data_IF_744443588425
#
_entry.id   IF_744443588425
#
_cell.length_a   1.000
_cell.length_b   1.000
_cell.length_c   1.000
_cell.angle_alpha   90.00
_cell.angle_beta   90.00
_cell.angle_gamma   90.00
#
_symmetry.space_group_name_H-M   'P 1'
#
loop_
_entity.id
_entity.type
_entity.pdbx_description
1 polymer ?
#
# COMPACT_ATOMS: atom_id res chain seq x y z
N UNK A 1 -1.63 7.45 28.63
CA UNK A 1 -0.54 6.69 27.11
C UNK A 1 -1.00 7.23 26.14
N UNK A 2 -0.32 7.29 24.98
CA UNK A 2 -0.14 7.93 23.68
C UNK A 2 -1.76 6.53 22.77
N UNK A 3 -1.88 5.57 23.63
CA UNK A 3 -2.91 4.46 23.30
C UNK A 3 -3.34 4.23 24.63
N UNK A 4 -5.00 4.26 24.60
CA UNK A 4 -6.06 3.93 24.63
C UNK A 4 -7.07 2.67 24.22
N UNK A 5 -6.58 1.19 24.47
CA UNK A 5 -7.06 0.34 23.77
C UNK A 5 -8.62 0.15 23.57
N UNK A 6 -9.58 0.66 24.76
CA UNK A 6 -10.84 0.26 24.97
C UNK A 6 -11.39 1.44 23.97
N UNK A 7 -10.88 2.63 24.34
CA UNK A 7 -11.42 3.86 23.64
C UNK A 7 -11.10 3.63 21.71
N UNK A 8 -9.87 3.24 21.66
CA UNK A 8 -9.60 2.62 20.11
C UNK A 8 -10.65 1.95 19.79
N UNK A 9 -10.62 0.73 19.99
CA UNK A 9 -11.29 -0.50 19.54
C UNK A 9 -12.99 -0.04 19.41
N UNK A 10 -13.73 0.45 20.40
CA UNK A 10 -14.71 1.00 20.46
C UNK A 10 -15.45 2.19 19.91
N UNK A 11 -13.88 2.94 18.80
CA UNK A 11 -14.35 3.99 18.32
C UNK A 11 -15.35 3.92 17.12
N UNK A 12 -16.08 4.53 16.88
CA UNK A 12 -17.04 4.85 15.66
C UNK A 12 -16.13 6.19 15.34
N UNK A 13 -15.30 5.99 13.76
CA UNK A 13 -14.62 6.94 13.32
C UNK A 13 -15.94 7.41 11.98
N UNK A 14 -15.60 8.80 12.08
CA UNK A 14 -16.61 9.20 10.90
C UNK A 14 -16.92 9.08 9.84
N UNK A 15 -17.58 8.70 8.77
CA UNK A 15 -17.38 8.22 7.38
C UNK A 15 -16.72 9.54 6.86
N UNK A 16 -15.64 9.14 6.33
CA UNK A 16 -14.92 9.96 5.18
C UNK A 16 -15.58 9.90 3.48
N UNK A 17 -16.04 11.25 3.21
CA UNK A 17 -16.84 11.14 1.68
C UNK A 17 -15.50 11.67 0.69
N UNK A 18 -15.73 10.88 -0.33
CA UNK A 18 -14.33 11.72 -1.08
C UNK A 18 -15.43 11.09 -2.71
N UNK A 19 -14.42 12.12 -3.69
CA UNK A 19 -14.39 11.19 -5.00
C UNK A 19 -13.20 11.53 -6.17
N UNK A 20 -13.18 10.47 -7.14
CA UNK A 20 -12.58 11.15 -8.03
C UNK A 20 -12.56 11.02 -9.43
N UNK A 21 -11.39 11.51 -10.27
CA UNK A 21 -11.92 11.79 -11.80
C UNK A 21 -10.82 10.54 -12.18
N UNK A 22 -11.41 10.03 -13.28
CA UNK A 22 -10.35 9.81 -14.61
C UNK A 22 -8.87 10.27 -14.52
N UNK A 23 -8.53 11.78 -14.74
CA UNK A 23 -7.01 12.41 -14.52
C UNK A 23 -7.21 11.93 -13.16
N UNK A 24 -7.11 11.37 -11.89
CA UNK A 24 -6.41 11.27 -10.42
C UNK A 24 -6.41 9.63 -10.47
N UNK A 25 -6.76 8.71 -11.51
CA UNK A 25 -6.38 7.64 -11.83
C UNK A 25 -4.94 7.41 -12.63
N UNK A 26 -5.07 8.14 -13.31
CA UNK A 26 -3.90 8.89 -14.29
C UNK A 26 -3.05 9.40 -13.68
N UNK A 27 -3.05 9.89 -12.62
CA UNK A 27 -1.75 10.55 -12.17
C UNK A 27 -1.40 9.41 -11.50
N UNK A 28 -2.56 8.44 -10.45
CA UNK A 28 -2.15 7.65 -8.92
C UNK A 28 -1.07 6.17 -10.49
N UNK A 29 -1.54 5.78 -11.88
CA UNK A 29 -1.15 5.09 -12.60
C UNK A 29 0.37 5.83 -13.67
N UNK A 30 0.58 6.81 -13.66
CA UNK A 30 1.70 7.77 -13.81
C UNK A 30 2.65 7.40 -12.19
N UNK A 31 2.19 7.58 -10.96
CA UNK A 31 3.16 7.52 -10.08
C UNK A 31 3.79 6.24 -9.40
N UNK A 32 3.31 5.19 -10.41
CA UNK A 32 3.29 3.71 -10.30
C UNK A 32 4.24 3.23 -11.39
N UNK A 33 4.37 4.53 -12.24
CA UNK A 33 5.46 4.20 -13.50
C UNK A 33 4.76 3.67 -14.91
N UNK A 34 3.53 3.55 -14.66
CA UNK A 34 2.79 3.40 -16.24
C UNK A 34 3.14 4.19 -17.12
N UNK A 35 3.66 3.57 -18.63
CA UNK A 35 2.94 4.13 -19.44
C UNK A 35 4.91 4.53 -19.93
N UNK A 36 5.47 3.77 -19.22
CA UNK A 36 7.03 4.18 -19.60
C UNK A 36 7.32 3.72 -20.74
N UNK A 37 6.70 2.33 -21.72
CA UNK A 37 6.88 2.31 -22.62
C UNK A 37 5.64 3.19 -23.50
N UNK A 38 5.77 4.17 -23.88
CA UNK A 38 4.99 4.62 -24.38
C UNK A 38 4.36 3.69 -25.97
N UNK A 39 4.69 2.61 -26.35
CA UNK A 39 4.18 1.69 -27.36
C UNK A 39 4.12 0.42 -27.16
N UNK A 40 3.71 0.46 -26.05
CA UNK A 40 3.23 -0.82 -25.24
C UNK A 40 1.69 -0.50 -24.94
N UNK A 41 0.75 -1.44 -25.42
CA UNK A 41 -0.56 -1.17 -25.98
C UNK A 41 -1.51 -1.32 -24.26
N UNK A 42 -0.73 -2.49 -23.73
CA UNK A 42 -0.88 -2.63 -22.29
C UNK A 42 -0.79 -1.34 -21.27
N UNK A 43 0.18 -0.59 -21.38
CA UNK A 43 0.62 0.41 -20.30
C UNK A 43 -0.55 1.29 -20.44
N UNK A 44 -0.70 1.68 -22.12
CA UNK A 44 -1.77 2.70 -22.01
C UNK A 44 -3.16 2.28 -22.00
N UNK A 45 -3.63 1.44 -21.36
CA UNK A 45 -4.64 0.97 -21.15
C UNK A 45 -4.76 1.72 -19.74
N UNK A 46 -3.88 2.05 -18.66
CA UNK A 46 -3.80 3.16 -17.82
C UNK A 46 -4.08 4.37 -17.24
N UNK A 47 -3.56 4.97 -18.73
CA UNK A 47 -3.66 6.10 -19.66
C UNK A 47 -4.96 6.57 -19.95
N UNK A 48 -5.67 5.77 -20.85
CA UNK A 48 -6.58 6.03 -21.31
C UNK A 48 -7.30 7.38 -20.85
N UNK A 49 -7.99 8.32 -21.54
CA UNK A 49 -8.68 8.94 -21.27
C UNK A 49 -10.09 8.74 -20.83
N UNK A 50 -10.46 9.53 -19.73
CA UNK A 50 -12.34 9.12 -19.16
C UNK A 50 -12.21 7.53 -18.96
N UNK A 51 -11.68 6.33 -19.40
CA UNK A 51 -12.23 5.28 -18.84
C UNK A 51 -10.93 4.26 -18.37
N UNK A 52 -9.44 4.98 -17.92
CA UNK A 52 -8.75 4.02 -17.53
C UNK A 52 -8.72 3.10 -16.60
N UNK A 53 -8.19 1.99 -16.87
CA UNK A 53 -8.39 0.75 -15.98
C UNK A 53 -7.94 1.09 -15.06
N UNK A 54 -8.70 0.52 -13.79
CA UNK A 54 -8.05 0.83 -12.20
C UNK A 54 -7.75 -0.46 -11.41
N UNK A 55 -6.32 -0.01 -10.88
CA UNK A 55 -5.65 -1.35 -9.93
C UNK A 55 -6.42 -1.47 -8.82
N UNK A 56 -6.45 -1.60 -8.17
CA UNK A 56 -7.12 -2.49 -6.70
C UNK A 56 -6.25 -1.41 -5.89
N UNK A 57 -5.18 -1.26 -5.97
CA UNK A 57 -4.22 -0.35 -5.21
C UNK A 57 -4.90 1.00 -5.41
N UNK A 58 -5.07 1.29 -6.01
CA UNK A 58 -5.71 3.40 -6.01
C UNK A 58 -6.89 3.09 -4.44
N UNK A 59 -7.41 2.01 -4.10
CA UNK A 59 -8.51 2.24 -2.99
C UNK A 59 -7.64 2.57 -1.40
N UNK A 60 -6.43 2.31 -1.49
CA UNK A 60 -5.39 3.23 -0.61
C UNK A 60 -5.13 4.34 -0.02
N UNK A 61 -5.54 4.77 -1.50
CA UNK A 61 -5.02 6.52 -1.84
C UNK A 61 -6.26 7.41 -1.60
N UNK A 62 -7.27 6.59 -2.29
CA UNK A 62 -8.54 7.19 -2.84
C UNK A 62 -9.00 8.69 -1.68
N UNK A 63 -9.14 8.01 -0.48
CA UNK A 63 -9.86 8.95 0.29
C UNK A 63 -9.06 9.88 0.55
N UNK A 64 -7.78 9.74 0.33
CA UNK A 64 -6.61 10.97 0.68
C UNK A 64 -6.17 11.72 -0.31
N UNK A 65 -6.71 11.44 -1.67
CA UNK A 65 -5.65 11.64 -2.79
C UNK A 65 -5.33 13.15 -3.25
N UNK A 66 -6.20 14.28 -2.85
CA UNK A 66 -6.24 15.81 -2.75
C UNK A 66 -6.05 16.13 -1.30
N UNK A 67 -5.20 15.20 -0.32
CA UNK A 67 -4.49 15.88 0.94
C UNK A 67 -2.83 16.56 0.44
N UNK A 68 -2.82 17.82 1.00
CA UNK A 68 -1.51 18.57 0.59
C UNK A 68 -0.93 18.53 1.79
N UNK A 69 -1.34 17.87 2.90
CA UNK A 69 -0.51 18.11 4.15
C UNK A 69 -0.28 16.72 4.46
N UNK A 70 0.84 16.24 5.43
CA UNK A 70 1.50 14.77 5.89
C UNK A 70 0.46 14.79 6.55
N UNK A 71 0.44 13.24 6.79
CA UNK A 71 -0.55 12.47 7.52
C UNK A 71 -0.64 12.51 8.85
N UNK A 72 -1.51 12.44 10.04
CA UNK A 72 -1.55 12.50 11.26
C UNK A 72 -1.84 11.10 11.61
N UNK A 73 -1.38 10.59 13.00
CA UNK A 73 -1.81 9.48 13.69
C UNK A 73 -2.88 9.96 14.64
N UNK A 74 -3.94 10.34 14.71
CA UNK A 74 -4.47 11.19 15.83
C UNK A 74 -5.82 10.51 15.77
N UNK A 75 -6.78 9.79 16.52
CA UNK A 75 -8.30 9.27 16.43
C UNK A 75 -8.29 8.80 18.01
N UNK A 76 -9.44 8.67 17.85
CA UNK A 76 -10.29 8.47 19.34
C UNK A 76 -9.42 7.06 20.04
N UNK A 77 -8.55 7.43 20.85
CA UNK A 77 -7.45 6.57 21.89
C UNK A 77 -6.43 6.34 20.94
N UNK A 78 -6.38 6.86 19.91
CA UNK A 78 -4.81 7.15 19.62
C UNK A 78 -3.97 8.36 18.98
N UNK A 79 -2.88 8.74 19.67
CA UNK A 79 -2.21 10.12 19.55
C UNK A 79 -0.91 9.38 19.85
N UNK A 80 -0.39 9.60 18.19
CA UNK A 80 0.82 9.28 17.99
C UNK A 80 1.66 10.05 17.13
N UNK A 81 3.30 10.04 17.57
CA UNK A 81 3.88 11.72 16.61
C UNK A 81 4.45 10.03 15.22
N UNK A 82 4.13 11.20 14.11
CA UNK A 82 4.19 10.23 12.40
C UNK A 82 5.39 9.51 12.40
N UNK A 83 6.66 10.27 12.99
CA UNK A 83 8.07 10.10 12.68
C UNK A 83 7.96 8.18 13.60
N UNK A 84 7.22 7.92 14.65
CA UNK A 84 7.59 6.97 15.36
C UNK A 84 6.94 5.69 14.54
N UNK A 85 6.30 6.22 13.25
CA UNK A 85 5.09 5.28 12.57
C UNK A 85 5.70 4.52 11.52
N UNK A 86 5.67 3.24 11.31
CA UNK A 86 5.98 2.77 10.04
C UNK A 86 4.70 2.00 9.46
N UNK A 87 4.69 1.66 8.57
CA UNK A 87 3.60 1.27 7.50
C UNK A 87 3.60 -0.33 7.51
N UNK A 88 3.21 -1.18 8.52
CA UNK A 88 3.46 -2.45 8.23
C UNK A 88 3.05 -3.35 7.69
N UNK A 89 1.71 -3.74 7.27
CA UNK A 89 0.67 -4.34 5.86
C UNK A 89 -0.12 -4.08 5.45
N UNK A 90 -0.35 -4.51 4.55
CA UNK A 90 -1.32 -3.55 3.51
C UNK A 90 -1.75 -4.72 2.99
N UNK A 91 -3.33 -4.39 2.42
CA UNK A 91 -4.54 -5.35 1.90
C UNK A 91 -5.42 -5.05 1.52
N UNK A 92 -6.03 -4.90 0.19
CA UNK A 92 -7.27 -4.43 -0.60
C UNK A 92 -7.89 -5.72 -1.51
N UNK A 93 -9.07 -5.52 -1.33
CA UNK A 93 -10.30 -6.81 -1.67
C UNK A 93 -11.24 -5.97 -2.60
N UNK A 94 -11.61 -5.95 -3.49
CA UNK A 94 -12.62 -5.68 -4.25
C UNK A 94 -13.46 -7.10 -4.95
N UNK A 95 -14.87 -6.32 -4.68
CA UNK A 95 -15.75 -7.43 -5.55
C UNK A 95 -16.04 -7.39 -6.97
N UNK A 96 -15.87 -6.38 -7.52
CA UNK A 96 -15.47 -6.11 -9.22
C UNK A 96 -14.99 -4.84 -9.41
N UNK A 97 -14.52 -4.72 -10.03
CA UNK A 97 -13.37 -4.17 -11.28
C UNK A 97 -14.08 -2.27 -11.02
N UNK A 98 -13.05 -1.89 -10.24
CA UNK A 98 -13.23 -0.38 -9.37
C UNK A 98 -13.54 0.56 -10.86
N UNK A 99 -14.75 1.58 -10.50
CA UNK A 99 -14.61 2.47 -11.52
C UNK A 99 -13.68 3.68 -12.27
N UNK A 100 -13.45 4.22 -13.69
CA UNK A 100 -12.50 5.28 -13.78
C UNK A 100 -12.90 6.81 -13.01
N UNK A 101 -14.03 6.78 -12.73
CA UNK A 101 -14.39 7.52 -12.02
C UNK A 101 -15.45 7.40 -10.90
N UNK A 102 -15.60 8.14 -9.67
CA UNK A 102 -16.98 7.83 -8.75
C UNK A 102 -17.06 8.69 -7.71
N UNK A 103 -17.86 8.54 -6.55
CA UNK A 103 -17.52 9.28 -5.03
C UNK A 103 -18.59 7.80 -4.75
N UNK A 104 -17.28 7.74 -3.02
CA UNK A 104 -17.70 6.98 -2.13
C UNK A 104 -17.76 7.18 -0.99
N UNK A 105 -17.78 6.44 -0.18
CA UNK A 105 -17.57 6.76 1.22
C UNK A 105 -17.10 5.37 2.35
N UNK A 106 -15.87 6.30 2.55
CA UNK A 106 -14.99 5.24 3.45
C UNK A 106 -15.50 5.32 4.95
N UNK A 107 -15.15 4.10 5.52
CA UNK A 107 -15.75 3.77 7.19
C UNK A 107 -14.48 3.28 7.71
N UNK A 108 -13.86 3.68 8.61
CA UNK A 108 -12.92 2.87 9.15
C UNK A 108 -13.14 2.66 10.30
N UNK A 109 -12.83 1.40 11.12
CA UNK A 109 -12.52 0.51 12.55
C UNK A 109 -11.45 0.21 12.91
N UNK A 110 -10.97 0.25 14.20
CA UNK A 110 -9.93 -0.59 14.39
C UNK A 110 -10.13 -1.99 14.71
N UNK A 111 -8.95 -2.80 14.66
CA UNK A 111 -10.13 -4.42 14.68
C UNK A 111 -9.16 -4.97 15.78
N UNK A 112 -7.64 -4.67 15.94
CA UNK A 112 -7.01 -5.13 16.47
C UNK A 112 -5.50 -4.22 17.24
N UNK A 113 -5.42 -3.97 18.31
CA UNK A 113 -4.28 -3.26 19.15
C UNK A 113 -3.19 -4.06 19.68
N UNK A 114 -2.17 -4.54 19.49
CA UNK A 114 -1.33 -5.27 19.93
C UNK A 114 0.04 -4.92 20.88
N UNK A 115 -0.35 -5.12 22.20
CA UNK A 115 1.32 -4.67 22.82
C UNK A 115 2.54 -5.76 22.37
N UNK A 116 3.18 -5.11 22.19
CA UNK A 116 4.60 -6.00 21.55
C UNK A 116 6.06 -5.08 22.54
N UNK A 117 5.52 -4.94 23.92
CA UNK A 117 6.43 -4.33 24.75
C UNK A 117 7.27 -2.57 24.62
N UNK A 118 7.48 -2.48 23.32
CA UNK A 118 9.05 -1.88 22.76
C UNK A 118 7.58 -1.23 21.45
N UNK A 119 6.62 -1.85 21.20
CA UNK A 119 6.17 -0.89 20.36
C UNK A 119 4.55 -1.56 20.12
N UNK A 120 3.41 -0.76 19.79
CA UNK A 120 2.22 -1.78 19.47
C UNK A 120 2.19 -1.77 17.73
N UNK A 121 1.39 -2.59 17.56
CA UNK A 121 0.66 -2.80 16.13
C UNK A 121 -0.85 -2.75 16.59
N UNK A 122 -0.94 -1.82 15.29
CA UNK A 122 -2.54 -1.21 15.18
C UNK A 122 -3.31 -1.47 14.16
N UNK A 123 -4.30 -2.71 13.92
CA UNK A 123 -4.77 -2.87 12.13
C UNK A 123 -6.09 -2.27 12.82
N UNK A 124 -6.40 -1.93 11.26
CA UNK A 124 -7.60 -1.34 10.77
C UNK A 124 -8.20 -1.45 9.49
N UNK A 125 -9.33 -1.65 9.72
CA UNK A 125 -10.47 -2.26 7.98
C UNK A 125 -11.12 -0.93 8.26
N UNK A 126 -11.16 -0.62 6.55
CA UNK A 126 -11.61 0.46 6.01
C UNK A 126 -12.42 0.03 5.03
N UNK A 127 -14.14 -0.21 5.15
CA UNK A 127 -15.13 -0.45 4.14
C UNK A 127 -15.42 0.95 3.03
N UNK A 128 -15.50 0.41 2.10
CA UNK A 128 -15.72 1.89 1.28
C UNK A 128 -17.08 1.43 0.11
N UNK A 129 -18.10 1.97 0.29
CA UNK A 129 -19.51 1.84 -0.93
C UNK A 129 -19.61 3.25 -1.31
N UNK A 130 -20.22 2.95 -2.40
CA UNK A 130 -20.35 4.27 -3.81
C UNK A 130 -22.30 4.75 -2.64
N UNK A 131 -22.08 5.75 -3.37
CA UNK A 131 -23.72 6.59 -2.58
C UNK A 131 -24.91 5.83 -2.71
N UNK A 132 -24.72 5.03 -3.36
CA UNK A 132 -26.33 3.96 -3.20
C UNK A 132 -25.96 2.62 -2.33
N UNK A 133 -25.07 2.47 -1.98
CA UNK A 133 -24.80 1.38 -0.66
C UNK A 133 -23.54 0.34 -1.38
N UNK A 134 -23.92 0.42 -2.75
CA UNK A 134 -22.99 -0.98 -3.81
C UNK A 134 -21.25 -0.92 -2.76
N UNK A 135 -21.10 -1.71 -2.24
CA UNK A 135 -19.99 -2.47 -1.75
C UNK A 135 -18.52 -1.92 -2.96
N UNK A 136 -17.39 -1.34 -2.90
CA UNK A 136 -16.38 -0.87 -3.90
C UNK A 136 -15.03 -1.42 -3.66
N UNK A 137 -15.03 -1.48 -2.28
CA UNK A 137 -13.48 -2.67 -1.68
C UNK A 137 -13.50 -1.66 -0.01
N UNK A 138 -13.13 -3.52 0.37
CA UNK A 138 -12.56 -3.56 2.00
C UNK A 138 -10.78 -3.36 1.75
N UNK A 139 -9.94 -2.59 2.46
CA UNK A 139 -8.90 -2.32 2.88
C UNK A 139 -8.76 -2.81 4.38
N UNK A 140 -7.58 -3.85 4.65
CA UNK A 140 -7.02 -4.00 5.70
C UNK A 140 -5.74 -3.80 5.76
N UNK A 141 -5.53 -2.90 6.96
CA UNK A 141 -3.61 -2.12 6.88
C UNK A 141 -3.33 -2.17 8.43
N UNK A 142 -2.19 -2.21 8.75
CA UNK A 142 -1.38 -2.24 10.08
C UNK A 142 -0.48 -1.14 10.35
N UNK A 143 -0.34 -0.38 11.29
CA UNK A 143 1.09 0.11 11.83
C UNK A 143 1.43 -0.38 12.30
N UNK A 144 2.85 -0.19 12.59
CA UNK A 144 4.24 -0.31 13.83
C UNK A 144 4.51 1.18 14.45
N UNK A 145 3.67 1.40 15.62
CA UNK A 145 4.42 2.30 16.13
C UNK A 145 5.32 2.24 17.23
N UNK A 146 6.75 2.37 16.98
CA UNK A 146 7.96 2.24 17.68
C UNK A 146 7.73 3.15 19.06
N UNK A 147 8.47 2.53 19.96
CA UNK A 147 8.64 3.02 21.72
C UNK A 147 6.57 3.35 21.88
N UNK A 148 5.84 3.00 20.94
CA UNK A 148 4.42 3.32 21.85
C UNK A 148 3.58 2.10 22.42
N UNK A 149 4.55 0.87 22.92
CA UNK A 149 4.38 -0.69 23.83
C UNK A 149 4.30 -0.01 24.52
N UNK A 150 3.82 -1.15 26.31
CA UNK A 150 4.54 -1.30 27.36
C UNK A 150 2.95 -0.70 28.15
N UNK A 151 2.19 -0.67 27.24
CA UNK A 151 0.58 -0.50 27.82
C UNK A 151 -0.22 -1.94 28.61
N UNK A 152 -0.11 -2.84 28.16
CA UNK A 152 -0.39 -4.15 28.62
C UNK A 152 -1.58 -4.69 27.85
N UNK A 153 -1.91 -5.83 27.66
CA UNK A 153 -2.29 -6.76 26.59
C UNK A 153 -2.32 -7.71 25.51
N UNK A 154 -2.96 -8.23 24.92
CA UNK A 154 -2.40 -9.47 24.09
C UNK A 154 -1.56 -8.41 23.26
N UNK A 155 -0.53 -9.62 23.02
CA UNK A 155 0.73 -9.80 22.77
C UNK A 155 0.46 -9.75 20.65
N UNK A 156 -0.35 -10.27 20.50
CA UNK A 156 -1.14 -10.83 19.15
C UNK A 156 -0.16 -11.86 18.57
N UNK A 157 -0.57 -12.12 17.71
CA UNK A 157 0.55 -13.11 16.67
C UNK A 157 1.75 -12.60 16.51
N UNK A 158 3.01 -13.55 17.38
CA UNK A 158 4.31 -13.39 16.89
C UNK A 158 3.80 -13.91 14.85
N UNK A 159 4.79 -12.15 14.30
CA UNK A 159 4.48 -12.89 12.92
C UNK A 159 5.71 -13.67 12.06
N UNK A 160 5.23 -14.91 12.13
CA UNK A 160 5.04 -15.35 10.09
C UNK A 160 4.08 -16.18 10.17
N UNK A 161 2.78 -15.70 9.43
CA UNK A 161 1.67 -16.46 9.28
C UNK A 161 2.50 -17.43 7.99
N UNK A 162 2.00 -18.71 7.69
CA UNK A 162 2.16 -19.65 6.62
C UNK A 162 2.57 -18.83 5.08
N UNK A 163 1.66 -17.89 5.00
CA UNK A 163 1.74 -16.56 3.38
C UNK A 163 3.34 -15.86 3.50
N UNK A 164 3.81 -15.57 4.68
CA UNK A 164 4.85 -14.66 5.01
C UNK A 164 6.74 -15.16 3.94
N UNK A 165 6.36 -16.34 4.21
CA UNK A 165 7.70 -16.95 3.47
C UNK A 165 7.45 -17.32 2.25
N UNK A 166 8.29 -16.46 0.94
CA UNK A 166 8.27 -16.76 -0.28
C UNK A 166 8.80 -18.73 -0.32
N UNK A 167 7.84 -19.22 -1.04
CA UNK A 167 7.92 -20.42 -1.50
C UNK A 167 9.61 -21.07 -1.35
N UNK A 168 9.94 -22.27 -0.85
CA UNK A 168 11.34 -23.20 -0.63
C UNK A 168 11.51 -23.59 -2.31
N UNK A 169 11.61 -22.95 -3.62
CA UNK A 169 12.10 -23.14 -4.98
C UNK A 169 12.04 -21.62 -5.70
N UNK A 170 12.61 -21.90 -6.57
CA UNK A 170 12.96 -20.99 -7.38
C UNK A 170 11.56 -20.54 -8.09
N UNK A 171 11.74 -19.07 -8.07
CA UNK A 171 10.23 -18.13 -8.53
C UNK A 171 9.71 -19.19 -10.00
N UNK A 172 8.58 -18.81 -10.30
CA UNK A 172 7.94 -19.20 -11.42
C UNK A 172 7.89 -18.40 -12.79
N UNK A 173 8.46 -16.67 -12.04
CA UNK A 173 8.73 -15.80 -12.67
C UNK A 173 9.61 -14.58 -11.93
N UNK A 174 10.41 -14.42 -12.69
CA UNK A 174 11.32 -12.78 -11.86
C UNK A 174 10.95 -11.61 -13.11
N UNK A 175 10.39 -11.01 -12.36
CA UNK A 175 10.43 -9.18 -13.21
C UNK A 175 11.13 -8.28 -12.53
N UNK A 176 12.02 -7.77 -13.26
CA UNK A 176 12.79 -6.07 -12.73
C UNK A 176 11.28 -4.72 -13.12
N UNK A 177 11.76 -4.41 -12.03
CA UNK A 177 10.86 -2.98 -11.78
C UNK A 177 11.54 -2.33 -11.41
N UNK A 178 11.44 -0.92 -12.49
CA UNK A 178 12.94 0.34 -12.38
C UNK A 178 11.60 1.36 -11.49
N UNK A 179 12.20 2.06 -10.80
CA UNK A 179 11.98 3.32 -9.61
C UNK A 179 12.65 4.48 -10.82
N UNK A 180 11.82 5.38 -10.84
CA UNK A 180 12.48 6.37 -11.57
C UNK A 180 13.40 7.21 -10.56
N UNK A 181 14.39 8.32 -11.00
CA UNK A 181 14.88 8.78 -9.56
C UNK A 181 13.89 10.03 -9.00
N UNK A 182 12.75 10.49 -9.92
CA UNK A 182 11.58 11.30 -9.17
C UNK A 182 10.54 10.55 -8.87
N UNK A 183 10.38 9.52 -8.50
CA UNK A 183 8.85 8.21 -8.24
C UNK A 183 8.34 8.97 -6.98
N UNK A 184 9.19 9.27 -6.25
CA UNK A 184 8.26 9.63 -4.92
C UNK A 184 7.73 10.89 -4.73
N UNK A 185 8.45 11.90 -6.20
CA UNK A 185 8.20 13.25 -5.62
C UNK A 185 6.51 12.83 -6.81
N UNK A 186 6.45 12.63 -7.64
CA UNK A 186 4.91 12.07 -8.20
C UNK A 186 4.29 11.48 -7.53
N UNK A 187 4.64 10.31 -7.16
CA UNK A 187 3.72 9.73 -6.20
C UNK A 187 3.39 10.07 -5.46
N UNK A 188 3.77 11.66 -4.28
CA UNK A 188 3.16 12.30 -3.53
C UNK A 188 2.23 12.78 -3.93
N UNK A 189 1.63 13.24 -5.03
CA UNK A 189 0.34 13.91 -5.78
C UNK A 189 -0.29 12.96 -5.32
N UNK A 190 -0.33 12.18 -5.11
CA UNK A 190 -1.79 11.13 -4.47
C UNK A 190 -1.81 10.66 -3.37
N UNK A 191 -2.07 12.05 -2.82
CA UNK A 191 -1.89 12.44 -1.12
C UNK A 191 -1.15 12.35 0.22
N UNK A 192 -0.05 11.25 -0.32
CA UNK A 192 0.92 10.93 0.94
C UNK A 192 2.15 12.05 0.67
N UNK A 193 2.00 13.78 1.58
CA UNK A 193 3.00 14.49 1.52
C UNK A 193 4.05 14.29 3.05
N UNK A 194 3.97 13.37 3.59
CA UNK A 194 5.07 12.62 4.51
C UNK A 194 6.50 13.40 3.89
N UNK A 195 7.05 14.55 4.42
CA UNK A 195 8.66 15.36 4.05
C UNK A 195 9.78 14.09 3.88
N UNK A 196 9.58 12.53 4.66
CA UNK A 196 10.18 11.60 4.49
C UNK A 196 10.54 11.33 3.62
N UNK A 197 10.06 11.45 2.14
CA UNK A 197 9.66 11.33 0.71
C UNK A 197 10.20 11.88 -0.39
N UNK A 198 10.29 13.67 0.47
CA UNK A 198 11.11 14.09 -0.59
C UNK A 198 11.97 15.36 -0.17
N UNK A 199 12.26 15.23 1.37
CA UNK A 199 13.04 15.92 2.62
C UNK A 199 14.20 15.59 2.47
N UNK A 200 15.67 15.34 2.25
CA UNK A 200 16.75 15.16 2.98
C UNK A 200 17.00 15.29 3.94
N UNK A 201 16.84 16.45 4.75
CA UNK A 201 17.19 16.84 5.84
C UNK A 201 16.57 15.98 6.62
N UNK A 202 14.74 15.72 6.51
CA UNK A 202 14.16 14.93 7.60
C UNK A 202 14.05 13.61 7.14
N UNK A 203 14.62 12.98 5.79
CA UNK A 203 14.90 11.78 5.57
C UNK A 203 16.32 11.64 6.76
N UNK A 204 17.41 12.29 6.73
CA UNK A 204 18.56 11.84 7.38
C UNK A 204 17.94 11.66 9.15
N UNK A 205 17.02 12.63 9.61
CA UNK A 205 16.55 12.95 11.09
C UNK A 205 15.71 11.43 11.23
N UNK A 206 15.19 10.97 10.26
CA UNK A 206 14.67 9.39 10.29
C UNK A 206 15.93 8.22 10.38
N UNK A 207 16.88 8.84 10.32
CA UNK A 207 17.71 7.53 10.30
C UNK A 207 18.19 7.05 8.61
N UNK A 208 17.56 7.51 7.59
CA UNK A 208 17.80 7.12 6.25
C UNK A 208 19.20 7.73 5.52
N UNK A 209 19.84 7.79 4.44
CA UNK A 209 20.62 8.57 3.81
C UNK A 209 19.93 9.53 2.85
N UNK A 210 19.31 9.22 2.15
CA UNK A 210 18.22 10.27 1.34
C UNK A 210 16.69 9.38 1.69
N UNK A 211 15.69 10.77 0.94
CA UNK A 211 14.48 10.36 1.05
C UNK A 211 13.66 8.84 0.01
N UNK A 212 13.36 7.95 1.30
CA UNK A 212 13.04 6.56 0.69
C UNK A 212 11.43 7.05 -0.53
N UNK A 213 11.48 5.82 -1.10
CA UNK A 213 10.24 5.48 -2.05
C UNK A 213 9.40 5.49 -1.05
N UNK A 214 7.84 6.20 -0.93
CA UNK A 214 6.54 5.49 -0.10
C UNK A 214 6.14 3.60 -0.48
N UNK A 215 6.49 3.07 0.69
CA UNK A 215 5.75 1.96 1.12
C UNK A 215 4.47 1.71 -0.38
N UNK A 216 3.27 2.16 0.35
CA UNK A 216 2.24 1.92 -0.81
C UNK A 216 2.99 2.70 -2.45
N UNK A 217 4.00 3.24 -2.80
CA UNK A 217 3.79 2.91 -4.26
C UNK A 217 4.75 1.94 -4.56
N UNK A 218 5.65 0.96 -3.83
CA UNK A 218 6.24 0.22 -4.44
C UNK A 218 5.37 -0.99 -4.04
N UNK A 219 4.71 -0.92 -3.39
CA UNK A 219 3.33 -1.82 -3.14
C UNK A 219 2.44 -2.18 -4.63
N UNK A 220 1.85 -0.72 -5.04
CA UNK A 220 1.15 -0.37 -6.17
C UNK A 220 2.09 -1.01 -7.38
N UNK A 221 3.50 -0.56 -7.86
CA UNK A 221 4.39 -1.33 -8.32
C UNK A 221 4.66 -2.46 -8.79
N UNK A 222 4.54 -3.09 -7.53
CA UNK A 222 4.46 -4.45 -7.20
C UNK A 222 2.70 -5.45 -8.52
N UNK A 223 2.12 -4.63 -7.85
CA UNK A 223 0.64 -5.25 -8.52
C UNK A 223 0.72 -4.72 -9.24
N UNK A 224 0.83 -3.60 -10.14
CA UNK A 224 1.25 -3.78 -11.46
C UNK A 224 2.29 -4.52 -12.52
N UNK A 225 3.22 -4.70 -11.75
CA UNK A 225 4.12 -5.66 -12.39
C UNK A 225 3.49 -7.31 -12.78
N UNK A 226 2.89 -7.15 -11.77
CA UNK A 226 2.26 -8.72 -11.74
C UNK A 226 1.15 -8.96 -12.25
N UNK A 227 0.05 -8.19 -12.53
CA UNK A 227 -1.02 -7.88 -13.45
C UNK A 227 -0.47 -7.78 -15.18
N UNK A 228 0.44 -6.94 -15.05
CA UNK A 228 1.34 -7.03 -16.59
C UNK A 228 1.96 -8.20 -17.05
N UNK A 229 2.76 -9.14 -16.41
CA UNK A 229 3.22 -10.49 -16.60
C UNK A 229 2.23 -11.31 -16.98
N UNK A 230 0.83 -11.46 -15.56
CA UNK A 230 0.28 -12.80 -15.57
C UNK A 230 -0.96 -12.85 -16.01
N UNK A 231 -1.55 -10.89 -16.09
CA UNK A 231 -3.12 -11.54 -16.28
C UNK A 231 -3.49 -10.11 -17.42
N UNK A 232 -2.34 -10.20 -18.58
CA UNK A 232 -2.26 -9.54 -19.83
C UNK A 232 -1.99 -8.13 -19.50
N UNK A 233 -2.25 -7.49 -18.47
CA UNK A 233 -2.44 -5.84 -17.77
C UNK A 233 -3.37 -5.54 -17.70
N UNK A 234 -4.22 -6.76 -17.65
CA UNK A 234 -6.21 -6.42 -17.12
C UNK A 234 -6.03 -5.89 -15.29
N UNK A 235 -6.41 -5.01 -15.47
CA UNK A 235 -6.67 -4.47 -13.59
C UNK A 235 -7.87 -4.88 -12.95
N UNK A 236 -8.84 -5.33 -14.32
CA UNK A 236 -10.09 -5.35 -13.71
C UNK A 236 -10.21 -6.89 -12.95
N UNK A 237 -8.81 -8.18 -13.57
CA UNK A 237 -9.07 -9.42 -13.12
C UNK A 237 -8.01 -9.28 -11.74
N UNK A 238 -7.83 -8.41 -11.19
CA UNK A 238 -7.51 -8.69 -9.77
C UNK A 238 -8.51 -8.41 -8.45
N UNK A 239 -8.81 -9.45 -7.77
CA UNK A 239 -9.99 -9.03 -7.11
C UNK A 239 -9.61 -9.04 -5.12
N UNK A 240 -8.04 -9.35 -5.35
CA UNK A 240 -7.27 -8.99 -3.62
C UNK A 240 -6.04 -8.52 -4.06
N UNK A 241 -5.32 -8.16 -3.23
CA UNK A 241 -3.53 -8.07 -3.50
C UNK A 241 -3.31 -7.63 -1.81
N UNK A 242 -2.16 -7.96 -1.40
CA UNK A 242 -1.66 -7.98 -0.14
C UNK A 242 0.45 -7.82 0.01
N UNK A 243 0.26 -7.14 1.17
CA UNK A 243 1.80 -7.64 0.94
C UNK A 243 2.24 -6.82 2.68
N UNK A 244 3.47 -6.74 2.82
CA UNK A 244 4.10 -6.67 4.05
C UNK A 244 5.38 -6.06 3.64
N UNK A 245 5.30 -4.40 4.59
CA UNK A 245 6.51 -3.80 4.23
C UNK A 245 7.79 -4.47 5.40
N UNK A 246 8.81 -4.90 4.32
CA UNK A 246 10.04 -5.70 4.97
C UNK A 246 10.92 -4.57 5.40
N UNK A 247 11.26 -3.74 4.01
CA UNK A 247 12.12 -3.07 4.03
C UNK A 247 11.72 -1.67 2.94
N UNK A 248 12.85 -0.90 2.91
CA UNK A 248 12.49 0.55 2.11
C UNK A 248 13.21 0.43 0.68
N UNK A 249 12.45 1.15 -0.22
CA UNK A 249 12.94 0.94 -1.51
C UNK A 249 13.59 2.45 -1.64
N UNK A 250 14.55 3.16 -2.75
CA UNK A 250 15.01 4.21 -2.99
C UNK A 250 14.97 4.61 -4.38
N UNK A 251 13.93 5.84 -4.63
CA UNK A 251 14.13 6.11 -5.78
C UNK A 251 15.20 5.94 -7.11
N UNK A 252 15.38 5.78 -8.05
CA UNK A 252 16.50 5.54 -8.78
C UNK A 252 17.04 3.69 -8.65
N UNK A 253 16.29 2.58 -7.56
CA UNK A 253 16.95 1.73 -7.71
C UNK A 253 15.92 1.07 -9.03
N UNK A 254 16.34 -0.28 -9.02
CA UNK A 254 15.55 -1.62 -9.69
C UNK A 254 15.42 -2.67 -8.71
N UNK A 255 14.16 -3.06 -8.72
CA UNK A 255 14.00 -3.89 -7.67
C UNK A 255 13.72 -5.05 -8.20
N UNK A 256 14.28 -6.06 -7.70
CA UNK A 256 13.38 -7.28 -8.81
C UNK A 256 12.32 -8.22 -7.66
N UNK A 257 11.35 -8.72 -8.73
CA UNK A 257 9.82 -9.50 -8.25
C UNK A 257 10.34 -11.18 -8.50
N UNK A 258 10.32 -11.49 -7.23
CA UNK A 258 10.10 -13.17 -7.87
C UNK A 258 8.58 -13.83 -7.50
N UNK A 259 8.11 -14.19 -8.33
CA UNK A 259 6.66 -14.86 -8.85
C UNK A 259 6.60 -16.18 -9.13
N UNK A 260 5.54 -16.47 -7.88
CA UNK A 260 5.24 -18.21 -7.69
C UNK A 260 3.47 -18.25 -7.93
N UNK A 261 3.69 -18.99 -8.43
CA UNK A 261 1.80 -19.70 -9.27
C UNK A 261 1.48 -20.47 -7.92
N UNK A 262 0.54 -19.91 -7.28
CA UNK A 262 0.01 -20.97 -6.22
C UNK A 262 -1.50 -21.24 -6.13
N UNK A 263 -1.98 -22.60 -5.97
CA UNK A 263 -3.16 -22.98 -6.22
C UNK A 263 -4.19 -21.92 -6.56
N UNK A 264 -4.13 -20.91 -7.78
CA UNK A 264 -4.72 -20.10 -8.40
C UNK A 264 -4.47 -18.70 -7.97
N UNK A 265 -3.69 -18.39 -6.95
CA UNK A 265 -3.09 -17.31 -6.46
C UNK A 265 -1.38 -16.83 -7.08
N UNK A 266 -0.83 -15.49 -7.02
CA UNK A 266 0.33 -15.41 -7.12
C UNK A 266 0.73 -14.87 -5.58
N UNK A 267 2.11 -15.61 -5.23
CA UNK A 267 2.59 -15.46 -4.19
C UNK A 267 3.86 -14.09 -4.90
N UNK A 268 4.36 -13.16 -4.18
CA UNK A 268 6.05 -12.69 -4.50
C UNK A 268 6.49 -12.11 -3.19
N UNK A 269 8.15 -12.14 -3.75
CA UNK A 269 8.77 -11.63 -2.77
C UNK A 269 9.66 -10.31 -3.57
N UNK A 270 9.65 -8.92 -2.99
CA UNK A 270 10.59 -8.30 -3.40
C UNK A 270 11.89 -7.63 -3.01
N UNK A 271 12.69 -7.73 -3.89
CA UNK A 271 13.81 -7.51 -3.05
C UNK A 271 14.56 -6.13 -3.95
N UNK A 272 15.72 -5.48 -3.78
CA UNK A 272 16.39 -4.46 -4.12
C UNK A 272 17.82 -5.26 -4.35
N UNK A 273 18.21 -5.58 -5.42
CA UNK A 273 19.76 -6.38 -5.69
C UNK A 273 20.99 -5.74 -5.57
N UNK A 274 20.84 -4.39 -5.85
CA UNK A 274 21.83 -3.62 -5.11
C UNK A 274 22.31 -3.15 -3.81
N UNK A 275 21.25 -3.79 -3.09
CA UNK A 275 22.23 -3.82 -1.72
C UNK A 275 21.70 -5.06 -1.28
N UNK A 276 22.48 -6.53 -1.45
CA UNK A 276 22.63 -7.62 -1.29
C UNK A 276 21.51 -8.22 -0.95
N UNK A 277 20.54 -8.29 -1.91
CA UNK A 277 19.06 -8.69 -2.47
C UNK A 277 18.01 -8.33 -0.88
N UNK A 278 18.13 -6.78 -0.26
CA UNK A 278 17.54 -6.93 0.58
C UNK A 278 16.26 -6.47 0.34
N UNK A 279 15.56 -7.68 1.06
CA UNK A 279 13.73 -7.84 1.18
C UNK A 279 12.89 -6.18 1.71
N UNK A 280 12.18 -5.80 0.05
CA UNK A 280 11.45 -4.57 0.56
C UNK A 280 9.97 -4.96 0.57
N UNK A 281 9.13 -5.69 -0.01
CA UNK A 281 8.29 -6.65 0.42
C UNK A 281 8.04 -7.99 0.35
N UNK A 282 7.51 -8.45 1.77
CA UNK A 282 7.54 -10.21 2.35
C UNK A 282 5.75 -10.32 2.20
N UNK A 283 5.57 -11.73 1.99
CA UNK A 283 3.98 -11.89 2.25
C UNK A 283 3.15 -11.46 0.68
N UNK A 284 3.42 -10.88 -0.69
CA UNK A 284 3.01 -10.41 -1.39
C UNK A 284 1.73 -11.46 -1.83
N UNK A 285 1.12 -11.26 -1.82
CA UNK A 285 -0.67 -12.36 -2.47
C UNK A 285 -1.18 -11.57 -3.46
N UNK A 286 -1.33 -11.79 -4.54
CA UNK A 286 -2.41 -11.45 -5.64
C UNK A 286 -3.74 -12.66 -6.04
N UNK A 287 -4.85 -12.06 -5.59
CA UNK A 287 -5.85 -13.36 -6.16
C UNK A 287 -6.63 -13.00 -7.37
N UNK A 288 -6.52 -13.42 -8.50
CA UNK A 288 -7.13 -12.83 -9.42
C UNK A 288 -8.78 -13.27 -9.26
N UNK A 289 -9.37 -12.85 -9.89
CA UNK A 289 -11.06 -12.75 -9.72
C UNK A 289 -11.55 -13.84 -10.44
#
# INVERSE_FOLDING_TARGET
>A
MPIDVEVALNAELDPIEFSWTSSDIQLYHLGLGAGADPMDPRELRYLVDETPQVLPTFGNVAASFHMTKPPTVQFPGIDIELSKVLHASERVEVPAPLPPSGSATAVTRFTDIWDKVKAAVIWSETTVSSSDGTPLWTQRRSIFARGEGGFGGERGPSGTGPSDAAPDRAPDLEVDVPILPQQALLYRLCGDRNPLHSDPEFAAAAGFPRPILHGLCTYGMTCKAITDALLDGDAGAVAAYGARFAGVAFPGETLKVGIWKDGGRFLASVVAPTRDNAVVLSGVELVPA
#
